data_IF_619812538583
#
_entry.id   IF_619812538583
#
_cell.length_a   1.000
_cell.length_b   1.000
_cell.length_c   1.000
_cell.angle_alpha   90.00
_cell.angle_beta   90.00
_cell.angle_gamma   90.00
#
_symmetry.space_group_name_H-M   'P 1'
#
loop_
_entity.id
_entity.type
_entity.pdbx_description
1 polymer ?
2 water ?
#
# COMPACT_ATOMS: atom_id res chain seq x y z
N UNK A 1 -7.67 5.06 -3.85
CA UNK A 1 -6.51 4.75 -2.99
C UNK A 1 -6.47 3.28 -2.63
N UNK A 2 -5.29 2.83 -2.20
CA UNK A 2 -5.05 1.44 -1.80
C UNK A 2 -6.14 0.82 -0.92
N UNK A 3 -6.51 1.51 0.14
CA UNK A 3 -7.48 0.97 1.07
C UNK A 3 -8.88 0.72 0.54
N UNK A 4 -9.22 1.30 -0.61
CA UNK A 4 -10.54 1.10 -1.18
C UNK A 4 -10.65 -0.26 -1.87
N UNK A 5 -9.51 -0.90 -2.12
CA UNK A 5 -9.44 -2.20 -2.78
C UNK A 5 -9.20 -3.26 -1.71
N UNK A 6 -10.00 -4.34 -1.69
CA UNK A 6 -9.85 -5.41 -0.70
C UNK A 6 -8.45 -6.01 -0.58
N UNK A 7 -7.83 -6.33 -1.71
CA UNK A 7 -6.50 -6.93 -1.70
C UNK A 7 -5.45 -6.00 -1.09
N UNK A 8 -5.42 -4.75 -1.55
CA UNK A 8 -4.45 -3.79 -1.04
C UNK A 8 -4.72 -3.48 0.43
N UNK A 9 -6.00 -3.37 0.77
CA UNK A 9 -6.44 -3.09 2.14
C UNK A 9 -5.91 -4.18 3.08
N UNK A 10 -6.12 -5.45 2.72
CA UNK A 10 -5.66 -6.55 3.54
C UNK A 10 -4.15 -6.65 3.65
N UNK A 11 -3.44 -6.16 2.63
CA UNK A 11 -1.99 -6.18 2.63
C UNK A 11 -1.43 -5.04 3.47
N UNK A 12 -2.30 -4.10 3.85
CA UNK A 12 -1.88 -2.94 4.64
C UNK A 12 -2.80 -2.71 5.82
N UNK A 13 -2.82 -3.65 6.77
CA UNK A 13 -3.69 -3.54 7.95
C UNK A 13 -3.43 -2.34 8.87
N UNK A 14 -2.17 -1.94 9.03
CA UNK A 14 -1.86 -0.83 9.93
C UNK A 14 -2.49 0.49 9.49
N UNK A 15 -2.36 0.80 8.20
CA UNK A 15 -2.88 2.04 7.66
C UNK A 15 -4.36 1.99 7.28
N UNK A 16 -4.78 0.91 6.63
CA UNK A 16 -6.16 0.79 6.20
C UNK A 16 -7.15 0.53 7.34
N UNK A 17 -6.75 -0.21 8.36
N UNK B 1 14.29 -0.79 -4.33
CA UNK B 1 13.40 -0.70 -3.17
C UNK B 1 11.97 -0.44 -3.61
N UNK B 2 11.03 -0.80 -2.75
CA UNK B 2 9.62 -0.60 -3.04
C UNK B 2 9.18 0.86 -2.97
N UNK B 3 9.53 1.54 -1.89
CA UNK B 3 9.09 2.91 -1.72
C UNK B 3 9.67 3.93 -2.70
N UNK B 4 10.76 3.55 -3.36
CA UNK B 4 11.38 4.41 -4.36
C UNK B 4 10.77 4.20 -5.75
N UNK B 5 9.88 3.21 -5.87
CA UNK B 5 9.20 2.89 -7.12
C UNK B 5 7.76 3.37 -6.91
N UNK B 6 7.32 4.38 -7.69
CA UNK B 6 5.96 4.94 -7.56
C UNK B 6 4.80 3.96 -7.40
N UNK B 7 4.71 2.95 -8.26
CA UNK B 7 3.60 2.01 -8.15
C UNK B 7 3.65 1.17 -6.89
N UNK B 8 4.84 0.74 -6.49
CA UNK B 8 4.96 -0.05 -5.28
C UNK B 8 4.63 0.82 -4.06
N UNK B 9 5.11 2.05 -4.08
CA UNK B 9 4.87 3.01 -3.00
C UNK B 9 3.36 3.22 -2.80
N UNK B 10 2.67 3.46 -3.91
CA UNK B 10 1.23 3.71 -3.91
C UNK B 10 0.41 2.55 -3.31
N UNK B 11 0.90 1.33 -3.46
CA UNK B 11 0.21 0.15 -2.95
C UNK B 11 0.68 -0.35 -1.59
N UNK B 12 1.58 0.39 -0.95
CA UNK B 12 2.10 -0.04 0.35
C UNK B 12 2.22 1.03 1.41
N UNK B 13 1.08 1.60 1.83
CA UNK B 13 1.10 2.65 2.86
C UNK B 13 1.65 2.22 4.21
N UNK B 14 1.56 0.94 4.56
CA UNK B 14 2.06 0.51 5.87
C UNK B 14 3.53 0.82 6.04
N UNK B 15 4.30 0.60 4.98
CA UNK B 15 5.74 0.84 5.04
C UNK B 15 6.24 2.09 4.33
N UNK B 16 5.49 2.56 3.33
CA UNK B 16 5.87 3.76 2.57
C UNK B 16 5.03 5.00 2.94
N UNK B 17 4.10 4.92 3.88
#
# INVERSE_FOLDING_TARGET
GCCSDPRCNMNNPDYCX
GCCSDPRCNMNNPDYCX
#
